data_IF_503441242561
#
_entry.id   IF_503441242561
#
_cell.length_a   1.000
_cell.length_b   1.000
_cell.length_c   1.000
_cell.angle_alpha   90.00
_cell.angle_beta   90.00
_cell.angle_gamma   90.00
#
_symmetry.space_group_name_H-M   'P 1'
#
loop_
_entity.id
_entity.type
_entity.pdbx_description
1 polymer ?
#
# COMPACT_ATOMS: atom_id res chain seq x y z
N UNK A 1 -15.91 29.96 -4.39
CA UNK A 1 -17.27 28.83 -5.34
C UNK A 1 -16.35 28.05 -5.44
N UNK A 2 -15.38 28.49 -6.96
CA UNK A 2 -14.72 27.67 -7.93
C UNK A 2 -13.51 27.51 -6.85
N UNK A 3 -12.62 28.16 -6.41
CA UNK A 3 -11.96 27.01 -5.07
C UNK A 3 -12.25 26.09 -3.88
N UNK A 4 -13.87 25.96 -3.74
CA UNK A 4 -14.19 25.24 -2.88
C UNK A 4 -14.53 23.77 -4.18
N UNK A 5 -14.42 23.74 -4.85
CA UNK A 5 -15.17 22.96 -5.83
C UNK A 5 -13.50 22.19 -6.02
N UNK A 6 -12.53 22.80 -6.66
CA UNK A 6 -11.19 22.49 -7.11
C UNK A 6 -10.57 21.72 -5.81
N UNK A 7 -10.67 22.15 -4.34
CA UNK A 7 -10.55 21.71 -3.15
C UNK A 7 -11.44 20.15 -3.05
N UNK A 8 -12.50 20.62 -3.76
CA UNK A 8 -13.22 18.63 -3.28
C UNK A 8 -13.25 17.64 -3.88
N UNK A 9 -12.25 18.06 -5.25
CA UNK A 9 -12.13 17.12 -6.29
C UNK A 9 -10.64 16.70 -6.23
N UNK A 10 -9.71 17.41 -5.45
CA UNK A 10 -8.29 17.11 -4.87
C UNK A 10 -8.32 16.03 -3.74
N UNK A 11 -9.49 16.34 -3.23
CA UNK A 11 -10.21 15.55 -2.17
C UNK A 11 -10.48 14.21 -2.17
N UNK A 12 -11.10 14.35 -3.12
CA UNK A 12 -11.39 12.77 -3.45
C UNK A 12 -11.02 12.01 -4.38
N UNK A 13 -9.66 12.84 -5.07
CA UNK A 13 -8.73 12.05 -6.02
C UNK A 13 -7.99 11.71 -4.88
N UNK A 14 -7.52 12.02 -3.45
CA UNK A 14 -6.51 11.25 -2.64
C UNK A 14 -7.01 10.43 -1.72
N UNK A 15 -8.40 10.40 -1.57
CA UNK A 15 -9.10 9.51 -0.68
C UNK A 15 -9.36 8.33 -1.89
N UNK A 16 -9.27 8.34 -3.28
CA UNK A 16 -9.40 7.26 -4.23
C UNK A 16 -7.66 6.30 -4.16
N UNK A 17 -7.28 7.35 -3.93
CA UNK A 17 -5.37 7.27 -4.15
C UNK A 17 -5.08 5.98 -2.70
N UNK A 18 -5.56 6.63 -1.75
CA UNK A 18 -5.34 6.27 -0.48
C UNK A 18 -6.34 4.61 -0.51
N UNK A 19 -7.71 4.66 -0.97
CA UNK A 19 -8.35 3.53 -0.93
C UNK A 19 -7.52 2.39 -1.91
N UNK A 20 -6.61 2.74 -3.02
CA UNK A 20 -5.84 1.56 -3.93
C UNK A 20 -4.98 1.52 -2.72
N UNK A 21 -3.98 2.10 -2.63
CA UNK A 21 -3.25 1.56 -1.46
C UNK A 21 -3.33 1.08 -0.20
N UNK A 22 -4.03 1.19 0.32
CA UNK A 22 -5.06 0.37 1.54
C UNK A 22 -5.49 -1.25 0.78
N UNK A 23 -6.48 -0.93 -0.33
CA UNK A 23 -5.88 -2.36 -0.82
C UNK A 23 -5.14 -3.37 -1.09
N UNK A 24 -4.30 -2.54 -1.62
CA UNK A 24 -3.15 -3.67 -2.03
C UNK A 24 -2.47 -4.33 -0.74
N UNK A 25 -2.34 -3.23 0.27
CA UNK A 25 -1.90 -3.68 1.46
C UNK A 25 -2.68 -4.70 2.15
N UNK A 26 -4.27 -4.40 1.94
CA UNK A 26 -5.14 -5.81 2.66
C UNK A 26 -4.58 -7.17 1.64
N UNK A 27 -4.98 -6.82 0.49
CA UNK A 27 -4.47 -7.94 -0.44
C UNK A 27 -3.07 -8.53 0.60
N UNK A 28 -1.77 -7.91 0.20
CA UNK A 28 -0.43 -8.39 0.62
C UNK A 28 -0.56 -9.22 1.98
N UNK A 29 -1.54 -8.64 3.09
CA UNK A 29 -1.46 -8.86 4.59
C UNK A 29 -2.24 -10.43 3.89
N UNK A 30 -3.52 -10.32 3.90
CA UNK A 30 -4.40 -11.58 3.61
C UNK A 30 -3.27 -12.93 2.74
N UNK A 31 -2.85 -12.53 1.90
CA UNK A 31 -1.20 -13.05 1.24
C UNK A 31 -0.60 -13.98 2.17
N UNK A 32 0.48 -12.75 2.63
CA UNK A 32 1.22 -13.39 4.15
C UNK A 32 0.49 -14.29 4.73
N UNK A 33 -0.43 -14.02 5.23
CA UNK A 33 -1.12 -15.25 6.03
C UNK A 33 -0.99 -15.99 5.69
N UNK A 34 -1.39 -16.62 4.16
CA UNK A 34 -1.49 -17.82 3.54
C UNK A 34 -0.08 -18.44 3.20
N UNK A 35 0.42 -17.62 2.25
CA UNK A 35 1.54 -18.08 1.83
C UNK A 35 3.25 -18.06 2.79
N UNK A 36 3.08 -17.14 3.83
CA UNK A 36 4.01 -17.63 4.57
C UNK A 36 4.04 -17.78 5.97
N UNK A 37 4.31 -19.15 6.19
CA UNK A 37 3.98 -20.45 7.61
C UNK A 37 4.88 -19.69 8.20
N UNK A 38 5.98 -19.14 8.08
CA UNK A 38 7.32 -18.94 9.29
C UNK A 38 6.51 -17.73 10.04
N UNK A 39 5.82 -17.84 11.55
CA UNK A 39 5.43 -16.38 11.95
C UNK A 39 6.38 -15.46 11.96
N UNK A 40 7.88 -15.52 12.38
CA UNK A 40 8.93 -14.59 12.47
C UNK A 40 8.77 -13.84 11.44
N UNK A 41 8.74 -14.33 10.25
CA UNK A 41 9.05 -13.58 8.71
C UNK A 41 7.61 -12.98 8.17
N UNK A 42 6.12 -13.49 9.03
CA UNK A 42 5.01 -13.10 8.80
C UNK A 42 5.44 -11.57 9.56
N UNK A 43 5.65 -11.47 10.45
CA UNK A 43 5.42 -10.14 11.39
C UNK A 43 6.94 -9.37 11.01
N UNK A 44 7.60 -10.24 10.49
CA UNK A 44 8.91 -9.06 9.46
C UNK A 44 8.69 -8.33 8.64
N UNK A 45 7.51 -8.74 7.61
CA UNK A 45 6.75 -8.81 6.83
C UNK A 45 6.09 -7.65 6.86
N UNK A 46 5.11 -8.05 7.32
CA UNK A 46 4.00 -7.03 8.35
C UNK A 46 3.96 -5.57 8.63
N UNK A 47 5.14 -5.69 9.36
CA UNK A 47 5.60 -4.40 10.19
C UNK A 47 6.68 -3.93 9.09
N UNK A 48 7.16 -4.16 7.91
CA UNK A 48 7.63 -3.12 6.58
C UNK A 48 6.84 -2.91 6.06
N UNK A 49 5.09 -3.14 5.80
CA UNK A 49 4.52 -2.84 5.33
C UNK A 49 4.07 -1.50 6.15
N UNK A 50 3.92 -1.61 7.49
CA UNK A 50 4.00 -0.26 8.88
C UNK A 50 5.06 0.80 8.60
N UNK A 51 5.76 0.74 8.04
CA UNK A 51 6.86 1.39 7.67
C UNK A 51 6.90 1.90 6.48
N UNK A 52 5.66 1.96 5.38
CA UNK A 52 6.30 2.34 4.24
C UNK A 52 5.42 4.00 4.62
N UNK A 53 6.21 5.15 3.68
CA UNK A 53 5.86 6.27 3.70
C UNK A 53 4.58 6.55 2.78
N UNK A 54 3.18 6.49 3.04
CA UNK A 54 1.99 6.25 2.26
C UNK A 54 1.91 7.53 1.17
N UNK A 55 2.19 8.76 1.79
CA UNK A 55 2.26 10.22 1.80
C UNK A 55 2.80 10.33 0.42
N UNK A 56 4.27 9.64 0.21
CA UNK A 56 4.98 10.08 -0.41
C UNK A 56 5.04 9.11 -1.59
N UNK A 57 4.08 8.10 -1.60
CA UNK A 57 3.81 7.45 -2.64
C UNK A 57 2.51 8.56 -3.19
N UNK A 58 1.81 8.48 -2.53
CA UNK A 58 0.76 9.35 -2.89
C UNK A 58 0.97 10.74 -4.14
N UNK A 59 2.06 11.19 -3.22
CA UNK A 59 2.55 12.40 -4.12
C UNK A 59 3.30 12.20 -5.27
N UNK A 60 4.01 11.08 -5.43
CA UNK A 60 4.95 10.52 -6.37
C UNK A 60 3.95 9.57 -7.29
N UNK A 61 2.74 9.79 -7.06
CA UNK A 61 1.75 9.21 -8.31
C UNK A 61 1.79 7.66 -8.22
N UNK A 62 2.97 7.20 -7.83
CA UNK A 62 3.67 5.72 -8.03
C UNK A 62 2.98 4.36 -7.07
N UNK A 63 1.33 4.89 -7.14
CA UNK A 63 0.93 3.72 -6.68
C UNK A 63 1.14 2.00 -7.52
N UNK A 64 1.02 2.19 -8.58
CA UNK A 64 1.25 0.91 -9.68
C UNK A 64 2.90 0.63 -9.11
N UNK A 65 3.88 1.16 -9.05
CA UNK A 65 5.43 0.60 -8.50
C UNK A 65 5.07 0.28 -7.17
N UNK A 66 4.55 0.98 -6.24
CA UNK A 66 4.17 -0.04 -5.35
C UNK A 66 3.58 -0.99 -5.23
N UNK A 67 2.34 -1.21 -5.71
CA UNK A 67 2.09 -2.44 -5.97
C UNK A 67 3.32 -3.61 -6.67
N UNK A 68 3.92 -3.25 -7.24
CA UNK A 68 5.55 -4.25 -7.74
C UNK A 68 6.22 -4.65 -6.47
N UNK A 69 6.37 -3.50 -5.87
CA UNK A 69 7.24 -3.68 -4.49
C UNK A 69 6.85 -4.15 -3.45
N UNK A 70 5.53 -4.30 -3.48
CA UNK A 70 4.77 -5.05 -2.29
C UNK A 70 4.79 -6.41 -2.80
N UNK A 71 4.75 -6.84 -3.81
CA UNK A 71 4.45 -8.37 -4.33
C UNK A 71 5.81 -8.75 -4.31
N UNK A 72 7.05 -8.09 -4.88
CA UNK A 72 8.31 -8.55 -4.58
C UNK A 72 8.84 -8.89 -3.36
N UNK A 73 8.63 -7.87 -2.26
CA UNK A 73 9.19 -8.38 -0.81
C UNK A 73 8.50 -9.23 -0.22
N UNK A 74 7.11 -9.41 -0.82
CA UNK A 74 6.19 -10.70 -0.22
C UNK A 74 7.17 -12.04 -0.60
N UNK A 75 7.20 -11.83 -2.60
CA UNK A 75 8.58 -12.72 -2.44
C UNK A 75 9.28 -13.50 -2.25
N UNK A 76 10.17 -12.43 -1.82
CA UNK A 76 11.45 -12.85 -1.13
C UNK A 76 11.41 -13.20 0.33
N UNK A 77 9.82 -12.92 1.19
CA UNK A 77 9.96 -13.97 2.23
C UNK A 77 9.31 -15.77 1.81
N UNK A 78 9.21 -15.88 0.58
CA UNK A 78 8.47 -17.43 0.33
C UNK A 78 9.83 -17.80 -0.20
N UNK A 79 11.06 -17.42 -0.27
CA UNK A 79 11.69 -17.98 -0.76
C UNK A 79 12.58 -18.42 0.61
#
# INVERSE_FOLDING_TARGET
ALSRKIRKDLEAQIADEYADILAIIAEARAEALIKITDESKRREFLQSLAKIDYEAIIKDKSTATFRDRVKKCLLSYLE
#
